data_IF_490024530486
#
_entry.id   IF_490024530486
#
_cell.length_a   1.000
_cell.length_b   1.000
_cell.length_c   1.000
_cell.angle_alpha   90.00
_cell.angle_beta   90.00
_cell.angle_gamma   90.00
#
_symmetry.space_group_name_H-M   'P 1'
#
loop_
_entity.id
_entity.type
_entity.pdbx_description
1 polymer ?
#
# COMPACT_ATOMS: atom_id res chain seq x y z
N UNK A 1 -19.48 29.77 5.90
CA UNK A 1 -18.18 30.73 5.26
C UNK A 1 -17.22 29.75 6.01
N UNK A 2 -16.05 29.74 5.07
CA UNK A 2 -15.27 28.72 6.12
C UNK A 2 -14.53 29.80 6.86
N UNK A 3 -14.00 29.77 7.82
CA UNK A 3 -13.56 30.56 9.01
C UNK A 3 -12.33 31.06 8.44
N UNK A 4 -11.62 30.43 7.37
CA UNK A 4 -10.05 30.75 7.02
C UNK A 4 -10.68 31.79 5.96
N UNK A 5 -11.30 32.16 5.21
CA UNK A 5 -11.97 33.46 3.90
C UNK A 5 -12.40 34.34 4.91
N UNK A 6 -12.82 34.31 6.11
CA UNK A 6 -13.17 35.50 6.84
C UNK A 6 -12.15 36.24 7.71
N UNK A 7 -10.91 34.80 7.76
CA UNK A 7 -9.48 36.08 8.45
C UNK A 7 -8.83 36.72 7.43
N UNK A 8 -8.95 36.29 5.86
CA UNK A 8 -8.82 36.83 4.77
C UNK A 8 -8.93 38.12 4.14
N UNK A 9 -10.55 38.26 4.27
CA UNK A 9 -11.23 39.42 4.51
C UNK A 9 -10.85 40.53 5.83
N UNK A 10 -11.18 39.80 6.77
CA UNK A 10 -10.83 40.68 8.21
C UNK A 10 -9.48 41.01 7.95
N UNK A 11 -8.15 40.52 7.34
CA UNK A 11 -7.06 41.35 7.10
C UNK A 11 -6.75 42.37 6.14
N UNK A 12 -7.91 41.79 5.30
CA UNK A 12 -7.72 42.65 3.92
C UNK A 12 -8.36 44.23 4.74
N UNK A 13 -9.44 44.06 5.43
CA UNK A 13 -9.81 45.44 5.76
C UNK A 13 -9.31 46.03 6.93
N UNK A 14 -8.67 45.17 7.57
CA UNK A 14 -8.14 45.89 8.99
C UNK A 14 -6.75 46.90 8.11
N UNK A 15 -6.06 46.18 7.09
CA UNK A 15 -5.04 46.52 6.41
C UNK A 15 -5.28 48.14 5.65
N UNK A 16 -6.47 48.13 4.64
CA UNK A 16 -7.12 49.34 4.43
C UNK A 16 -7.40 50.30 5.60
N UNK A 17 -8.12 50.06 6.20
CA UNK A 17 -8.62 50.49 7.44
C UNK A 17 -7.18 51.79 8.02
N UNK A 18 -6.56 50.77 8.68
CA UNK A 18 -4.85 51.01 8.97
C UNK A 18 -4.28 52.16 7.84
N UNK A 19 -4.42 51.49 6.81
CA UNK A 19 -3.45 52.44 5.67
C UNK A 19 -4.42 54.24 5.90
N UNK A 20 -5.57 54.04 5.54
CA UNK A 20 -6.29 55.24 5.44
C UNK A 20 -6.05 56.04 6.74
N UNK A 21 -5.55 55.48 7.95
CA UNK A 21 -5.41 56.05 8.96
C UNK A 21 -4.13 56.82 9.19
N UNK A 22 -3.43 55.87 8.55
CA UNK A 22 -1.58 56.51 8.15
C UNK A 22 -1.73 57.29 6.95
N UNK A 23 -2.27 57.70 5.87
CA UNK A 23 -2.59 58.44 5.64
C UNK A 23 -3.11 59.68 5.64
N UNK A 24 -4.17 60.16 6.36
CA UNK A 24 -4.65 61.04 7.20
C UNK A 24 -3.56 61.94 8.32
N UNK A 25 -2.59 60.95 9.21
CA UNK A 25 -2.21 60.89 10.12
C UNK A 25 -0.65 62.07 8.82
N UNK A 26 -0.22 61.28 8.13
CA UNK A 26 0.93 61.97 7.12
C UNK A 26 0.35 63.04 6.49
N UNK A 27 -0.42 63.21 6.13
CA UNK A 27 -1.36 64.81 5.78
C UNK A 27 -1.45 65.86 6.60
N UNK A 28 -2.06 65.40 8.16
CA UNK A 28 -1.76 66.48 8.95
C UNK A 28 -0.53 66.94 9.47
N UNK A 29 0.65 65.63 9.71
CA UNK A 29 2.13 65.82 9.29
C UNK A 29 2.13 67.25 8.79
N UNK A 30 2.47 67.06 7.66
CA UNK A 30 2.51 67.48 6.68
C UNK A 30 1.86 69.17 6.39
N UNK A 31 0.95 69.40 6.97
CA UNK A 31 0.34 70.42 7.00
C UNK A 31 0.92 71.43 8.41
N UNK A 32 1.11 70.58 9.65
CA UNK A 32 2.03 71.02 10.79
C UNK A 32 2.97 71.73 10.11
N UNK A 33 4.05 71.04 9.54
CA UNK A 33 5.27 70.97 8.86
C UNK A 33 5.54 72.41 7.94
N UNK A 34 4.19 72.35 7.04
CA UNK A 34 4.03 73.52 6.00
C UNK A 34 3.80 75.20 7.14
N UNK A 35 2.79 74.74 7.57
CA UNK A 35 2.68 75.91 8.74
C UNK A 35 3.87 76.71 9.44
N UNK A 36 5.02 75.55 10.36
CA UNK A 36 5.46 75.68 11.06
C UNK A 36 6.94 76.47 10.45
N UNK A 37 6.95 75.97 9.00
CA UNK A 37 8.50 76.00 8.45
C UNK A 37 7.71 77.75 7.44
N UNK A 38 6.28 77.83 6.98
CA UNK A 38 6.21 79.30 6.94
C UNK A 38 6.21 80.18 7.92
N UNK A 39 6.22 80.28 9.18
CA UNK A 39 6.29 81.29 10.41
C UNK A 39 7.78 81.42 10.53
N UNK A 40 8.76 79.99 10.37
CA UNK A 40 10.19 80.14 10.49
C UNK A 40 10.51 80.91 9.55
N UNK A 41 10.12 80.83 8.03
CA UNK A 41 10.69 82.05 6.81
C UNK A 41 10.26 83.60 7.09
N UNK A 42 8.76 83.59 7.96
CA UNK A 42 8.76 85.13 7.72
C UNK A 42 9.75 85.16 9.22
N UNK A 43 10.10 84.90 10.74
CA UNK A 43 11.16 84.83 10.89
C UNK A 43 12.03 85.69 10.29
N UNK A 44 13.07 84.77 9.56
CA UNK A 44 13.32 85.44 8.78
C UNK A 44 13.78 86.34 8.01
N UNK A 45 12.46 86.72 7.24
CA UNK A 45 12.51 87.70 6.13
C UNK A 45 12.09 89.00 7.21
N UNK A 46 11.66 89.18 8.54
CA UNK A 46 11.38 89.67 9.41
C UNK A 46 12.80 90.43 9.65
N UNK A 47 13.83 89.50 9.77
CA UNK A 47 15.45 89.93 9.81
C UNK A 47 16.21 91.01 8.70
N UNK A 48 16.01 89.76 7.39
CA UNK A 48 16.23 90.94 6.82
C UNK A 48 15.78 92.10 6.60
N UNK A 49 14.40 91.94 6.65
CA UNK A 49 13.83 93.71 6.09
C UNK A 49 14.42 94.41 7.53
N UNK A 50 14.47 94.39 8.39
CA UNK A 50 14.89 95.16 9.70
C UNK A 50 16.52 95.48 9.40
N UNK A 51 17.30 94.40 9.21
CA UNK A 51 18.51 94.72 8.33
C UNK A 51 18.69 95.95 7.40
N UNK A 52 18.09 95.89 6.55
CA UNK A 52 18.03 96.91 5.57
C UNK A 52 17.56 97.87 5.48
N UNK A 53 16.17 98.11 6.30
CA UNK A 53 15.71 98.98 6.82
C UNK A 53 16.77 100.04 8.10
N UNK A 54 17.73 99.36 8.85
CA UNK A 54 18.33 100.12 9.46
C UNK A 54 19.96 100.40 9.00
N UNK A 55 20.07 99.84 7.78
CA UNK A 55 21.30 100.50 6.93
C UNK A 55 20.74 101.95 6.25
N UNK A 56 19.79 102.23 5.79
CA UNK A 56 19.59 103.52 5.50
C UNK A 56 19.66 104.39 6.12
N UNK A 57 19.97 105.46 6.29
CA UNK A 57 20.19 107.03 7.20
C UNK A 57 19.33 107.39 7.46
N UNK A 58 17.63 107.55 6.78
CA UNK A 58 16.49 108.17 7.06
C UNK A 58 15.41 107.06 6.32
N UNK A 59 14.98 106.28 7.46
CA UNK A 59 13.63 105.71 7.25
C UNK A 59 12.53 106.24 6.63
N UNK A 60 12.30 106.31 5.05
CA UNK A 60 11.36 106.80 4.74
C UNK A 60 9.95 105.74 4.44
N UNK A 61 9.06 105.98 4.64
CA UNK A 61 7.79 105.34 4.20
C UNK A 61 8.41 105.04 2.55
N UNK A 62 8.41 105.73 1.91
CA UNK A 62 8.46 105.32 0.50
C UNK A 62 9.43 104.04 0.27
N UNK A 63 10.77 103.99 1.10
CA UNK A 63 11.69 102.76 0.85
C UNK A 63 11.10 101.75 1.71
N UNK A 64 10.27 101.68 3.15
CA UNK A 64 9.72 100.74 3.58
C UNK A 64 8.83 99.96 2.37
N UNK A 65 7.71 100.83 1.41
CA UNK A 65 7.27 100.21 1.01
C UNK A 65 7.81 99.45 -0.42
N UNK A 66 8.72 100.37 -0.87
CA UNK A 66 9.72 99.96 -2.19
C UNK A 66 10.36 98.10 -1.60
N UNK A 67 11.29 97.80 -0.51
CA UNK A 67 11.56 96.69 0.18
C UNK A 67 10.28 95.63 0.33
N UNK A 68 9.38 96.22 0.81
CA UNK A 68 8.64 94.79 1.25
C UNK A 68 7.20 94.88 -0.10
N UNK A 69 8.05 95.37 -0.94
CA UNK A 69 6.52 95.39 -2.19
C UNK A 69 7.24 94.14 -2.83
N UNK A 70 8.10 93.37 -2.41
CA UNK A 70 8.41 91.94 -3.17
C UNK A 70 7.97 91.03 -2.04
N UNK A 71 7.20 90.99 -0.95
CA UNK A 71 6.74 90.62 0.20
C UNK A 71 4.80 90.56 -0.09
N UNK A 72 4.58 91.06 -1.10
CA UNK A 72 2.91 91.29 -1.77
C UNK A 72 3.27 90.92 -3.41
N UNK A 73 1.92 90.59 -3.61
CA UNK A 73 1.53 89.76 -4.99
C UNK A 73 0.27 90.37 -5.40
N UNK A 74 -0.23 90.28 -6.60
CA UNK A 74 -1.32 90.96 -7.03
C UNK A 74 -1.54 92.37 -6.82
N UNK A 75 -0.17 92.98 -7.72
CA UNK A 75 0.03 94.39 -7.33
C UNK A 75 0.00 95.22 -5.89
N UNK A 76 0.22 94.31 -5.02
CA UNK A 76 0.08 94.64 -3.39
C UNK A 76 -1.25 95.00 -2.84
N UNK A 77 -2.45 93.88 -3.24
CA UNK A 77 -3.30 93.79 -2.57
C UNK A 77 -3.15 92.07 -1.79
N UNK A 78 -2.88 91.48 -2.20
CA UNK A 78 -2.16 90.17 -1.28
C UNK A 78 -0.79 90.54 -0.63
N UNK A 79 -0.86 90.42 1.25
CA UNK A 79 0.30 90.60 1.78
C UNK A 79 0.68 89.46 1.88
N UNK A 80 1.89 88.90 1.55
CA UNK A 80 2.19 87.35 1.66
C UNK A 80 2.62 87.33 3.51
N UNK A 81 3.58 88.62 3.53
CA UNK A 81 3.65 88.71 4.78
C UNK A 81 3.65 90.40 5.55
N UNK A 82 2.76 90.63 6.77
CA UNK A 82 2.37 91.80 6.99
C UNK A 82 3.25 92.52 7.66
N UNK A 83 3.44 93.56 7.40
CA UNK A 83 4.55 93.83 8.23
C UNK A 83 4.06 95.42 8.08
N UNK A 84 4.45 96.11 9.56
CA UNK A 84 4.20 97.87 9.70
C UNK A 84 5.44 98.59 10.58
N UNK A 85 5.92 99.68 10.05
CA UNK A 85 6.26 100.80 10.76
C UNK A 85 5.54 101.40 11.38
N UNK A 86 5.70 101.49 13.05
CA UNK A 86 4.73 102.35 13.61
C UNK A 86 6.09 103.01 14.50
N UNK A 87 4.83 104.35 13.73
CA UNK A 87 5.48 105.66 14.63
C UNK A 87 4.83 106.32 15.62
N UNK A 88 5.33 107.82 16.32
CA UNK A 88 4.90 108.15 17.31
C UNK A 88 3.98 108.41 17.24
N UNK A 89 3.15 108.99 15.93
CA UNK A 89 1.88 109.74 15.55
C UNK A 89 1.43 108.76 14.16
N UNK A 90 2.13 107.95 14.07
CA UNK A 90 1.27 107.06 12.40
C UNK A 90 1.63 105.70 12.38
N UNK A 91 1.36 105.04 11.22
CA UNK A 91 1.30 103.76 11.18
C UNK A 91 1.84 103.68 9.12
N UNK A 92 2.80 102.79 9.02
CA UNK A 92 2.49 102.63 7.64
C UNK A 92 2.91 100.58 7.52
N UNK A 93 1.97 100.79 6.63
CA UNK A 93 2.15 99.08 6.41
C UNK A 93 2.27 98.79 5.17
N UNK A 94 2.60 97.85 5.30
CA UNK A 94 3.02 97.20 3.42
C UNK A 94 1.75 96.82 2.86
N UNK A 95 1.99 97.30 1.68
CA UNK A 95 0.72 96.90 0.56
C UNK A 95 -0.26 97.89 0.32
N UNK A 96 -1.15 97.81 -0.10
CA UNK A 96 -2.06 99.09 -0.16
C UNK A 96 -3.40 99.10 0.34
N UNK A 97 -4.13 100.36 0.20
CA UNK A 97 -5.04 100.27 0.96
C UNK A 97 -6.43 99.44 0.99
N UNK A 98 -7.02 98.33 1.92
CA UNK A 98 -7.74 97.39 1.84
C UNK A 98 -7.22 95.93 1.75
N UNK A 99 -5.73 95.91 1.80
CA UNK A 99 -4.99 94.63 1.72
C UNK A 99 -5.55 93.83 3.01
N UNK A 100 -4.85 92.77 3.07
CA UNK A 100 -4.97 91.61 3.75
C UNK A 100 -4.34 92.19 4.82
N UNK A 101 -3.45 92.75 5.06
CA UNK A 101 -2.44 93.53 5.99
C UNK A 101 -3.64 94.88 7.27
N UNK A 102 -3.41 94.36 8.63
CA UNK A 102 -4.18 95.00 9.50
C UNK A 102 -3.82 95.54 10.28
N UNK A 103 -2.55 95.41 10.54
CA UNK A 103 -1.39 95.95 11.68
C UNK A 103 -1.73 97.18 11.95
N UNK A 104 -1.59 98.23 11.26
CA UNK A 104 -2.45 99.87 11.06
C UNK A 104 -3.85 99.92 11.30
N UNK A 105 -4.60 99.11 11.44
CA UNK A 105 -5.56 98.82 11.99
C UNK A 105 -5.61 99.29 13.35
N UNK A 106 -5.20 98.58 14.47
CA UNK A 106 -5.04 97.85 15.61
C UNK A 106 -4.12 98.49 16.51
N UNK A 107 -3.25 98.94 15.64
CA UNK A 107 -1.87 99.63 16.18
C UNK A 107 -1.85 101.01 15.03
N UNK A 108 -2.45 102.13 15.94
CA UNK A 108 -2.35 103.46 15.43
C UNK A 108 -0.86 104.19 15.11
N UNK A 109 -0.10 103.75 16.62
CA UNK A 109 0.84 104.72 16.63
C UNK A 109 1.48 103.67 17.98
N UNK A 110 2.95 103.88 18.55
CA UNK A 110 3.86 103.44 19.31
C UNK A 110 2.69 103.62 21.15
N UNK A 111 2.27 104.26 21.39
CA UNK A 111 1.65 104.08 22.23
C UNK A 111 0.38 103.13 22.50
N UNK A 112 -0.46 103.37 21.47
CA UNK A 112 -1.46 102.02 21.32
C UNK A 112 -0.54 100.67 21.35
N UNK A 113 0.39 100.10 20.58
CA UNK A 113 1.23 99.40 20.37
C UNK A 113 1.30 98.66 21.84
N UNK A 114 2.08 99.66 22.86
CA UNK A 114 2.67 99.43 23.88
C UNK A 114 1.37 98.95 25.29
N UNK A 115 0.60 99.65 24.85
CA UNK A 115 -0.99 99.49 25.60
C UNK A 115 -1.57 98.21 25.42
N UNK A 116 -1.83 97.75 24.22
CA UNK A 116 -3.11 96.63 23.24
C UNK A 116 -2.18 96.05 23.50
N UNK A 117 -0.77 95.46 23.51
CA UNK A 117 -0.17 94.02 23.84
C UNK A 117 0.42 93.77 24.66
N UNK A 118 0.48 92.39 25.21
CA UNK A 118 1.20 91.80 26.30
C UNK A 118 2.16 91.31 25.65
N UNK A 119 3.33 90.83 27.47
CA UNK A 119 4.40 89.87 27.69
C UNK A 119 5.49 90.43 26.45
N UNK A 120 6.41 91.13 26.87
CA UNK A 120 7.53 91.46 25.80
C UNK A 120 8.85 90.14 26.03
N UNK A 121 8.55 88.70 25.11
CA UNK A 121 9.47 87.92 25.00
C UNK A 121 10.23 88.44 24.22
N UNK A 122 11.29 86.38 24.18
CA UNK A 122 12.22 86.94 23.39
C UNK A 122 12.21 85.38 22.87
N UNK A 123 12.67 85.07 20.95
CA UNK A 123 12.66 83.85 20.86
C UNK A 123 13.87 83.80 20.31
N UNK A 124 14.65 82.69 21.36
CA UNK A 124 15.93 82.07 21.63
C UNK A 124 16.68 82.38 20.64
N UNK A 125 15.92 81.32 19.66
CA UNK A 125 16.67 80.61 18.12
C UNK A 125 16.64 81.81 17.26
N UNK A 126 15.93 82.68 17.13
CA UNK A 126 15.80 83.45 16.17
C UNK A 126 15.92 84.50 16.30
N UNK A 127 16.54 85.09 18.07
CA UNK A 127 17.12 85.94 18.70
C UNK A 127 15.66 87.27 18.15
N UNK A 128 14.70 87.21 18.43
CA UNK A 128 13.41 88.19 17.85
C UNK A 128 13.00 88.39 18.92
N UNK A 129 12.31 89.64 19.13
CA UNK A 129 11.77 90.22 20.43
C UNK A 129 10.12 89.87 19.46
N UNK A 130 9.15 89.18 20.66
CA UNK A 130 7.49 89.13 20.09
C UNK A 130 7.37 89.42 21.36
N UNK A 131 5.47 90.18 21.02
CA UNK A 131 4.74 90.29 21.67
C UNK A 131 2.84 89.49 21.45
N UNK A 132 2.04 89.59 22.27
CA UNK A 132 0.83 88.73 21.73
C UNK A 132 0.05 90.20 22.02
N UNK A 133 -1.24 90.25 21.00
CA UNK A 133 -2.08 90.92 20.79
C UNK A 133 -3.17 89.60 20.66
N UNK A 134 -4.27 90.20 21.57
CA UNK A 134 -5.22 88.55 21.63
C UNK A 134 -5.08 87.32 21.15
N UNK A 135 -4.84 86.58 19.98
CA UNK A 135 -4.22 85.27 19.95
C UNK A 135 -3.39 85.24 19.09
N UNK A 136 -3.19 86.01 18.73
CA UNK A 136 -1.85 86.47 17.55
C UNK A 136 -0.26 86.93 18.01
N UNK A 137 0.49 86.36 17.29
CA UNK A 137 1.97 87.10 17.52
C UNK A 137 2.63 87.77 16.94
N UNK A 138 2.94 88.91 17.21
CA UNK A 138 3.42 90.03 16.51
C UNK A 138 5.19 90.18 17.14
N UNK A 139 6.32 89.83 15.90
CA UNK A 139 7.77 90.20 15.65
C UNK A 139 7.85 91.49 16.30
N UNK A 140 8.60 92.24 17.03
CA UNK A 140 8.52 93.71 16.81
C UNK A 140 10.36 93.66 16.92
N UNK A 141 10.56 95.02 16.15
CA UNK A 141 12.03 95.46 15.97
C UNK A 141 12.67 96.61 16.69
N UNK A 142 12.82 97.43 17.74
CA UNK A 142 12.85 98.69 17.95
C UNK A 142 13.81 99.22 16.42
N UNK A 143 13.48 100.53 16.03
CA UNK A 143 14.62 100.74 14.67
C UNK A 143 15.07 102.76 15.34
N UNK A 144 14.50 103.00 15.86
CA UNK A 144 15.10 104.51 16.67
C UNK A 144 13.98 104.59 17.88
N UNK A 145 14.17 105.54 18.52
CA UNK A 145 13.25 105.91 19.84
C UNK A 145 11.86 106.12 19.43
N UNK A 146 11.60 106.60 18.18
CA UNK A 146 10.31 107.15 17.52
C UNK A 146 9.61 105.99 16.55
N UNK A 147 10.17 104.65 16.43
CA UNK A 147 9.89 103.96 15.42
C UNK A 147 10.25 102.77 15.57
N UNK A 148 9.21 101.66 15.72
CA UNK A 148 8.96 100.25 15.47
C UNK A 148 8.79 99.39 14.48
N UNK A 149 9.20 98.66 14.02
CA UNK A 149 9.11 97.67 12.87
C UNK A 149 8.09 96.63 13.51
N UNK A 150 7.17 96.19 13.03
CA UNK A 150 6.13 95.13 13.94
C UNK A 150 5.60 93.94 12.78
N UNK A 151 5.75 92.89 12.43
CA UNK A 151 5.44 91.76 11.63
C UNK A 151 4.45 90.93 12.13
N UNK A 152 4.09 90.10 11.36
CA UNK A 152 3.39 88.93 12.35
C UNK A 152 3.62 87.73 12.08
N UNK A 153 4.03 87.12 13.21
CA UNK A 153 5.04 86.03 13.19
C UNK A 153 3.89 84.58 13.12
N UNK A 154 2.84 84.82 13.23
CA UNK A 154 1.96 83.49 12.83
C UNK A 154 1.86 82.96 14.68
N UNK A 155 1.62 81.32 14.24
CA UNK A 155 1.05 80.98 15.06
C UNK A 155 2.09 80.29 16.25
N UNK A 156 3.24 79.88 15.61
CA UNK A 156 4.35 78.57 15.65
C UNK A 156 5.80 79.28 16.50
N UNK A 157 5.90 80.65 16.42
CA UNK A 157 7.33 81.55 16.74
C UNK A 157 7.70 81.21 17.92
N UNK A 158 6.34 81.15 18.59
CA UNK A 158 6.62 81.64 20.10
C UNK A 158 6.99 79.93 20.33
N UNK A 159 6.68 79.08 19.70
CA UNK A 159 6.15 77.49 20.23
C UNK A 159 7.80 76.82 19.98
N UNK A 160 8.54 78.05 19.09
CA UNK A 160 9.76 77.24 18.91
C UNK A 160 10.72 76.43 19.54
N UNK A 161 11.35 74.82 19.13
CA UNK A 161 11.62 74.18 19.81
C UNK A 161 11.21 73.34 20.63
N UNK A 162 9.95 73.78 20.91
CA UNK A 162 9.17 72.70 21.65
C UNK A 162 7.97 72.23 20.20
N UNK A 163 8.59 71.38 20.08
CA UNK A 163 7.74 69.86 18.84
C UNK A 163 6.44 69.68 19.34
N UNK A 164 6.04 69.24 20.65
CA UNK A 164 5.06 68.97 21.44
C UNK A 164 3.92 69.77 21.88
N UNK A 165 4.16 71.35 21.92
CA UNK A 165 3.26 72.33 22.06
C UNK A 165 2.86 73.00 20.78
N UNK A 166 3.58 72.41 19.65
CA UNK A 166 3.41 72.76 18.06
C UNK A 166 2.22 72.21 17.87
N UNK A 167 2.55 70.69 17.81
CA UNK A 167 1.35 69.86 17.87
C UNK A 167 0.12 69.91 18.79
N UNK A 168 0.40 70.19 19.68
CA UNK A 168 -1.17 70.37 20.32
C UNK A 168 -1.77 71.92 19.73
N UNK A 169 -0.77 72.94 19.52
CA UNK A 169 -1.63 74.25 19.16
C UNK A 169 -2.00 73.95 17.79
N UNK A 170 -1.68 73.17 16.86
CA UNK A 170 -2.04 72.83 15.82
C UNK A 170 -3.69 71.71 16.02
N UNK A 171 -3.54 70.70 16.78
CA UNK A 171 -4.28 69.77 17.00
C UNK A 171 -5.81 70.41 17.49
N UNK A 172 -5.39 71.44 18.70
CA UNK A 172 -6.70 72.28 19.59
C UNK A 172 -7.17 73.21 18.38
N UNK A 173 -6.00 74.13 18.24
CA UNK A 173 -6.66 75.37 17.53
C UNK A 173 -6.72 75.30 16.70
N UNK A 174 -5.88 74.78 15.39
CA UNK A 174 -5.58 75.20 13.74
C UNK A 174 -6.37 74.28 13.38
N UNK A 175 -6.22 73.20 13.46
CA UNK A 175 -6.88 71.64 12.89
C UNK A 175 -8.34 72.16 13.12
N UNK A 176 -8.88 72.61 13.80
CA UNK A 176 -10.37 72.63 13.84
C UNK A 176 -10.70 73.82 13.09
N UNK A 177 -10.42 74.57 13.42
CA UNK A 177 -10.98 75.98 13.30
C UNK A 177 -10.36 76.29 11.42
N UNK A 178 -9.36 76.44 11.31
CA UNK A 178 -9.12 76.17 9.43
C UNK A 178 -9.03 75.18 8.65
N UNK A 179 -9.33 73.80 9.33
CA UNK A 179 -8.89 72.94 8.40
C UNK A 179 -10.28 71.89 8.37
N UNK A 180 -10.92 71.70 9.38
CA UNK A 180 -11.77 70.50 9.36
C UNK A 180 -13.26 71.28 8.94
N UNK A 181 -13.52 72.58 9.82
CA UNK A 181 -14.59 73.36 9.78
C UNK A 181 -15.31 73.82 8.76
N UNK A 182 -14.38 73.92 7.55
CA UNK A 182 -14.36 74.87 6.40
C UNK A 182 -13.99 74.01 4.81
N UNK A 183 -14.82 72.96 4.11
CA UNK A 183 -14.66 72.63 2.95
C UNK A 183 -13.47 72.72 2.31
N UNK A 184 -12.85 74.26 1.90
CA UNK A 184 -12.17 75.24 1.31
C UNK A 184 -10.76 74.47 2.79
N UNK A 185 -10.61 74.26 3.46
CA UNK A 185 -9.69 73.77 4.51
C UNK A 185 -9.32 72.19 4.33
N UNK A 186 -10.38 71.26 3.97
CA UNK A 186 -9.97 70.25 4.04
C UNK A 186 -9.49 69.39 2.61
N UNK A 187 -9.90 70.62 1.52
CA UNK A 187 -9.45 70.42 0.49
C UNK A 187 -8.35 70.78 0.26
N UNK A 188 -7.68 71.65 0.94
CA UNK A 188 -6.10 72.69 0.90
C UNK A 188 -5.76 71.36 1.22
N UNK A 189 -5.73 70.49 2.53
CA UNK A 189 -4.98 69.55 2.98
C UNK A 189 -4.96 68.53 1.78
N UNK A 190 -5.84 68.44 1.25
CA UNK A 190 -6.31 67.11 0.32
C UNK A 190 -5.18 67.46 -0.78
N UNK A 191 -5.11 68.86 -1.30
CA UNK A 191 -4.56 69.11 -2.51
C UNK A 191 -3.10 68.94 -1.83
N UNK A 192 -2.50 69.68 -0.98
CA UNK A 192 -1.10 69.74 -0.38
C UNK A 192 -0.38 68.59 -0.29
N UNK A 193 -0.98 67.42 0.13
CA UNK A 193 -0.69 66.06 0.32
C UNK A 193 -0.61 65.05 -0.65
N UNK A 194 -2.02 65.27 -1.51
CA UNK A 194 -2.11 64.00 -2.44
C UNK A 194 -1.07 63.14 -3.32
N UNK A 195 0.24 64.32 -3.39
CA UNK A 195 1.16 62.96 -4.15
C UNK A 195 1.87 62.04 -2.80
N UNK A 196 1.95 62.69 -1.07
CA UNK A 196 2.50 61.79 -0.58
C UNK A 196 1.28 60.53 0.00
N UNK A 197 0.09 60.90 0.01
CA UNK A 197 -1.10 59.82 0.03
C UNK A 197 -1.04 59.41 -1.05
N UNK A 198 -1.04 59.11 -2.27
CA UNK A 198 -0.59 58.61 -3.58
C UNK A 198 0.29 57.24 -3.12
N UNK A 199 1.52 58.08 -3.13
CA UNK A 199 3.08 57.44 -2.69
C UNK A 199 2.98 56.29 -1.62
N UNK A 200 2.12 56.86 -1.05
CA UNK A 200 1.74 55.84 0.24
C UNK A 200 1.09 54.57 0.05
N UNK A 201 -0.19 55.21 -0.46
CA UNK A 201 -1.42 54.21 -1.10
C UNK A 201 -0.74 53.22 -1.93
N UNK A 202 -0.17 53.76 -2.95
CA UNK A 202 0.61 52.46 -4.17
C UNK A 202 1.51 51.53 -3.22
N UNK A 203 2.65 52.55 -2.56
CA UNK A 203 3.30 51.32 -1.59
C UNK A 203 2.64 50.51 -1.05
N UNK A 204 1.83 50.79 -0.27
CA UNK A 204 0.65 49.85 1.06
C UNK A 204 0.34 48.68 -0.09
N UNK A 205 -0.25 49.46 -1.14
CA UNK A 205 -0.86 48.23 -1.90
C UNK A 205 -0.16 47.09 -2.41
N UNK A 206 1.34 47.69 -3.18
CA UNK A 206 2.21 46.97 -3.16
C UNK A 206 2.45 45.72 -2.35
N UNK A 207 2.67 46.26 -1.15
CA UNK A 207 3.39 45.37 -0.23
C UNK A 207 2.34 44.13 0.23
N UNK A 208 0.77 44.91 0.32
CA UNK A 208 -0.32 44.08 0.16
C UNK A 208 -0.19 42.93 -1.03
N UNK A 209 -0.26 43.26 -2.18
CA UNK A 209 0.04 42.31 -3.00
C UNK A 209 0.71 41.54 -3.00
N UNK A 210 2.00 41.82 -2.78
CA UNK A 210 3.23 41.40 -2.35
C UNK A 210 3.12 39.97 -1.19
N UNK A 211 2.53 40.48 -0.55
CA UNK A 211 1.98 39.40 0.98
C UNK A 211 1.19 38.27 0.52
N UNK A 212 0.08 39.04 -0.23
CA UNK A 212 -0.76 37.77 -0.60
C UNK A 212 -0.16 36.50 -1.48
N UNK A 213 0.35 37.49 -2.46
CA UNK A 213 0.83 36.03 -3.15
C UNK A 213 2.32 35.48 -2.73
N UNK A 214 2.89 35.97 -1.57
CA UNK A 214 3.61 34.70 -1.50
C UNK A 214 2.62 33.94 -0.48
N UNK A 215 2.08 33.79 0.75
CA UNK A 215 0.34 33.51 0.93
C UNK A 215 0.32 32.00 0.19
N UNK A 216 -0.84 33.21 -1.01
CA UNK A 216 -1.30 32.12 -1.19
C UNK A 216 0.01 30.71 -2.43
N UNK A 217 1.03 31.08 -2.71
CA UNK A 217 1.93 30.43 -2.98
C UNK A 217 2.25 29.07 -2.22
N UNK A 218 2.39 29.67 -0.88
CA UNK A 218 3.07 28.73 0.43
C UNK A 218 1.76 27.87 0.66
N UNK A 219 0.52 28.54 0.35
CA UNK A 219 -0.82 27.62 0.75
C UNK A 219 -1.35 26.22 -0.46
N UNK A 220 -1.00 27.03 -1.73
CA UNK A 220 -0.40 25.77 -3.13
C UNK A 220 0.44 24.92 -3.14
N UNK A 221 1.60 25.31 -2.16
CA UNK A 221 3.00 24.00 -1.42
C UNK A 221 2.05 23.31 -1.03
N UNK A 222 1.65 23.39 0.59
CA UNK A 222 0.76 22.73 1.39
C UNK A 222 -0.60 21.76 1.21
N UNK A 223 -0.96 22.39 -0.28
CA UNK A 223 -1.64 21.90 -0.63
C UNK A 223 -1.49 20.68 -1.75
N UNK A 224 -0.58 21.48 -2.40
CA UNK A 224 0.33 20.07 -3.30
C UNK A 224 0.86 18.50 -2.02
N UNK A 225 1.39 19.25 -0.97
CA UNK A 225 1.92 18.35 -0.25
C UNK A 225 0.74 17.21 0.31
N UNK A 226 -0.52 18.12 0.77
CA UNK A 226 -1.12 17.08 1.33
C UNK A 226 -2.05 16.35 0.14
N UNK A 227 -2.03 16.61 -0.87
CA UNK A 227 -2.17 15.62 -2.38
C UNK A 227 -1.22 14.42 -1.98
N UNK A 228 0.17 15.11 -2.61
CA UNK A 228 0.75 13.69 -2.73
C UNK A 228 0.89 13.24 -1.69
N UNK A 229 0.77 13.23 -0.06
CA UNK A 229 0.25 12.18 0.84
C UNK A 229 -0.36 11.79 0.98
N UNK A 230 -1.83 12.21 0.51
CA UNK A 230 -3.64 11.58 0.11
C UNK A 230 -3.10 10.59 -0.47
N UNK A 231 -2.30 10.26 -2.12
CA UNK A 231 -2.18 9.36 -2.68
C UNK A 231 -1.36 8.48 -2.49
N UNK A 232 -0.67 8.45 -1.61
CA UNK A 232 0.86 7.61 -0.96
C UNK A 232 0.06 6.43 0.06
N UNK A 233 -0.86 7.77 0.51
CA UNK A 233 -1.40 6.44 1.81
C UNK A 233 -2.90 5.82 0.95
N UNK A 234 -3.42 6.33 -0.32
CA UNK A 234 -4.22 5.22 -0.85
C UNK A 234 -3.55 4.52 -1.61
N UNK A 235 -2.19 4.39 -2.05
CA UNK A 235 -1.28 3.65 -2.42
C UNK A 235 -0.98 2.43 -1.22
N UNK A 236 -0.63 2.73 -0.08
CA UNK A 236 -0.51 1.47 1.12
C UNK A 236 -1.68 0.93 1.72
N UNK A 237 -2.85 1.97 1.67
CA UNK A 237 -4.07 0.91 1.87
C UNK A 237 -4.36 -0.10 1.05
N UNK A 238 -4.28 0.26 -0.35
CA UNK A 238 -4.54 -0.87 -2.03
C UNK A 238 -3.05 -1.65 -1.61
N UNK A 239 -1.94 -1.58 -1.14
CA UNK A 239 -1.06 -2.79 -0.62
C UNK A 239 -1.57 -3.51 0.47
N UNK A 240 -2.20 -2.81 1.79
CA UNK A 240 -2.72 -3.45 2.92
C UNK A 240 -3.70 -4.66 2.72
N UNK A 241 -5.06 -4.25 1.40
CA UNK A 241 -6.16 -4.95 0.98
C UNK A 241 -5.29 -6.04 0.51
N UNK A 242 -3.97 -6.02 -0.67
CA UNK A 242 -3.21 -6.89 -1.29
C UNK A 242 -3.13 -7.94 -0.20
N UNK A 243 -2.50 -7.53 0.98
CA UNK A 243 -1.60 -8.00 1.73
C UNK A 243 -2.80 -9.01 2.47
N UNK A 244 -3.67 -8.21 3.19
CA UNK A 244 -5.33 -9.13 3.34
C UNK A 244 -5.57 -10.61 2.36
N UNK A 245 -5.92 -10.07 1.35
CA UNK A 245 -6.22 -11.15 0.52
C UNK A 245 -5.80 -12.18 0.82
N UNK A 246 -3.95 -12.37 0.17
CA UNK A 246 -3.16 -13.24 0.26
C UNK A 246 -3.00 -14.06 1.67
N UNK A 247 -3.57 -13.19 3.06
CA UNK A 247 -3.52 -13.88 4.00
C UNK A 247 -4.78 -14.48 4.49
N UNK A 248 -5.74 -14.17 3.88
CA UNK A 248 -6.82 -15.10 3.81
C UNK A 248 -6.98 -16.01 3.04
N UNK A 249 -6.18 -15.95 1.96
CA UNK A 249 -5.87 -17.19 0.85
C UNK A 249 -4.78 -18.18 1.15
N UNK A 250 -3.90 -17.92 2.10
CA UNK A 250 -3.26 -18.73 3.69
C UNK A 250 -4.13 -19.50 4.42
N UNK A 251 -4.76 -18.35 5.21
CA UNK A 251 -5.30 -19.25 5.55
C UNK A 251 -6.38 -20.45 5.54
N UNK A 252 -7.40 -20.41 4.02
CA UNK A 252 -8.13 -21.32 4.05
C UNK A 252 -7.36 -22.41 3.21
N UNK A 253 -6.47 -22.27 3.01
CA UNK A 253 -5.04 -23.11 2.51
C UNK A 253 -4.98 -23.96 3.54
N UNK A 254 -4.45 -23.38 4.78
CA UNK A 254 -4.35 -24.40 6.01
C UNK A 254 -5.44 -25.03 6.51
N UNK A 255 -6.31 -24.24 6.32
CA UNK A 255 -8.11 -24.74 6.90
C UNK A 255 -7.93 -26.36 6.05
N UNK A 256 -7.73 -26.50 4.86
CA UNK A 256 -8.08 -27.39 4.04
C UNK A 256 -7.03 -28.49 3.93
N UNK A 257 -5.59 -27.70 4.47
CA UNK A 257 -4.94 -28.93 5.19
C UNK A 257 -5.06 -29.52 6.02
N UNK A 258 -5.45 -28.52 7.37
CA UNK A 258 -6.25 -29.12 8.76
C UNK A 258 -6.94 -30.80 8.41
N UNK A 259 -8.06 -29.85 7.64
CA UNK A 259 -9.34 -30.87 7.55
C UNK A 259 -8.45 -32.43 6.66
N UNK A 260 -7.87 -32.43 5.98
CA UNK A 260 -7.20 -33.42 5.67
C UNK A 260 -5.99 -34.07 6.73
N UNK A 261 -5.46 -33.45 7.24
CA UNK A 261 -4.70 -34.07 8.21
C UNK A 261 -5.22 -34.93 9.20
N UNK A 262 -6.66 -34.58 9.38
CA UNK A 262 -7.36 -35.00 10.46
C UNK A 262 -8.33 -36.30 9.81
N UNK A 263 -8.82 -35.85 8.34
CA UNK A 263 -8.87 -37.12 7.57
C UNK A 263 -7.96 -38.40 7.65
N UNK A 264 -6.62 -38.20 7.83
CA UNK A 264 -5.75 -38.96 7.74
C UNK A 264 -5.42 -39.21 8.81
N UNK A 265 -5.56 -39.11 10.12
CA UNK A 265 -5.49 -39.53 11.75
C UNK A 265 -6.95 -40.02 11.70
N UNK A 266 -7.93 -40.00 11.46
CA UNK A 266 -9.15 -41.08 11.32
C UNK A 266 -9.03 -42.06 10.87
N UNK A 267 -8.27 -42.03 9.06
CA UNK A 267 -7.44 -43.14 8.81
C UNK A 267 -6.50 -44.05 9.31
N UNK A 268 -5.60 -43.39 9.85
CA UNK A 268 -4.65 -44.33 10.59
C UNK A 268 -4.78 -44.88 12.25
N UNK A 269 -6.23 -44.23 12.81
CA UNK A 269 -6.78 -45.26 13.81
C UNK A 269 -7.59 -45.83 13.78
N UNK A 270 -8.56 -45.97 12.30
CA UNK A 270 -8.80 -47.38 11.45
C UNK A 270 -7.97 -48.24 11.17
N UNK A 271 -7.12 -47.88 10.64
CA UNK A 271 -5.62 -49.31 10.33
C UNK A 271 -5.38 -49.52 11.40
N UNK A 272 -4.80 -49.08 12.56
CA UNK A 272 -4.49 -49.29 13.94
C UNK A 272 -5.29 -50.35 14.49
N UNK A 273 -7.01 -50.25 14.23
CA UNK A 273 -8.19 -51.06 14.63
C UNK A 273 -7.83 -52.13 13.98
N UNK A 274 -7.69 -52.43 12.53
CA UNK A 274 -7.46 -53.35 11.57
C UNK A 274 -6.23 -54.37 12.05
N UNK A 275 -5.39 -53.40 12.32
CA UNK A 275 -4.20 -54.21 13.09
C UNK A 275 -4.26 -54.86 14.15
N UNK A 276 -5.01 -54.65 14.93
CA UNK A 276 -4.66 -54.94 16.62
C UNK A 276 -6.40 -56.55 16.17
N UNK A 277 -6.98 -56.39 15.39
CA UNK A 277 -7.79 -57.46 15.31
C UNK A 277 -7.49 -58.50 14.41
N UNK A 278 -6.30 -58.45 13.22
CA UNK A 278 -5.52 -59.35 12.52
C UNK A 278 -4.27 -59.45 13.19
N UNK A 279 -3.56 -58.95 14.73
CA UNK A 279 -2.56 -59.88 15.58
C UNK A 279 -3.37 -60.80 16.34
N UNK A 280 -5.09 -60.27 16.96
CA UNK A 280 -5.75 -61.28 17.52
C UNK A 280 -5.80 -62.57 16.55
N UNK A 281 -6.05 -62.43 15.25
CA UNK A 281 -6.44 -63.58 14.43
C UNK A 281 -5.45 -64.58 14.12
N UNK A 282 -4.14 -63.73 14.46
CA UNK A 282 -2.96 -64.44 14.21
C UNK A 282 -2.51 -65.36 15.78
N UNK A 283 -3.01 -64.55 16.62
CA UNK A 283 -2.72 -65.52 18.25
C UNK A 283 -3.88 -66.88 17.65
N UNK A 284 -4.83 -66.82 17.75
CA UNK A 284 -5.98 -67.80 17.40
C UNK A 284 -5.30 -68.75 16.56
N UNK A 285 -4.44 -68.11 15.33
CA UNK A 285 -4.15 -69.42 14.00
C UNK A 285 -3.00 -70.17 15.01
N UNK A 286 -2.16 -69.66 15.80
CA UNK A 286 -0.71 -70.24 16.76
C UNK A 286 -1.59 -71.01 17.62
N UNK A 287 -2.40 -70.76 18.28
CA UNK A 287 -3.12 -71.22 19.48
C UNK A 287 -3.92 -72.96 18.52
N UNK A 288 -4.50 -72.96 17.31
CA UNK A 288 -4.59 -73.73 16.55
C UNK A 288 -3.44 -74.64 15.70
N UNK A 289 -2.38 -74.56 15.40
CA UNK A 289 -1.42 -74.81 15.29
C UNK A 289 -0.98 -76.03 15.69
N UNK A 290 -0.82 -75.22 17.21
CA UNK A 290 -0.26 -75.92 18.53
C UNK A 290 -1.10 -76.64 19.11
N UNK A 291 -2.38 -76.90 19.12
CA UNK A 291 -3.35 -78.12 19.25
C UNK A 291 -3.18 -79.27 17.85
N UNK A 292 -2.93 -78.82 16.39
CA UNK A 292 -2.50 -79.93 15.23
C UNK A 292 -1.46 -80.31 15.81
N UNK A 293 -0.14 -79.86 16.36
CA UNK A 293 1.19 -80.01 16.29
C UNK A 293 1.25 -81.15 17.42
N UNK A 294 0.49 -81.13 18.27
CA UNK A 294 -0.29 -82.26 19.42
C UNK A 294 -0.66 -83.29 18.79
N UNK A 295 -1.70 -82.95 18.11
CA UNK A 295 -2.31 -84.13 17.19
C UNK A 295 -1.33 -85.36 16.56
N UNK A 296 -0.38 -84.18 15.98
CA UNK A 296 0.57 -84.82 14.76
C UNK A 296 1.37 -85.79 15.63
N UNK A 297 2.02 -85.48 16.80
CA UNK A 297 3.14 -86.39 17.78
C UNK A 297 2.47 -87.39 18.35
N UNK A 298 0.69 -87.39 18.18
CA UNK A 298 -0.21 -88.59 19.13
C UNK A 298 0.23 -89.76 17.93
N UNK A 299 -0.42 -89.05 16.65
CA UNK A 299 -0.58 -90.11 15.34
C UNK A 299 1.04 -90.50 14.97
N UNK A 300 1.98 -89.82 15.01
CA UNK A 300 4.14 -90.07 15.07
C UNK A 300 4.21 -91.58 16.19
N UNK A 301 3.95 -91.08 17.19
CA UNK A 301 4.18 -92.64 18.07
C UNK A 301 2.97 -93.51 17.81
N UNK A 302 1.64 -93.37 17.17
CA UNK A 302 1.14 -94.62 16.60
C UNK A 302 1.62 -95.43 15.38
N UNK A 303 2.27 -94.36 14.63
CA UNK A 303 2.95 -94.82 13.42
C UNK A 303 4.03 -95.62 13.97
N UNK A 304 4.89 -95.28 14.61
CA UNK A 304 6.35 -95.92 15.21
C UNK A 304 5.72 -97.11 15.94
N UNK A 305 4.72 -97.68 16.78
CA UNK A 305 4.33 -98.56 16.74
C UNK A 305 3.95 -99.92 15.77
N UNK A 306 3.19 -99.46 14.73
CA UNK A 306 2.73 -100.04 14.26
C UNK A 306 4.04 -100.84 13.20
N UNK A 307 5.00 -100.19 13.07
CA UNK A 307 6.27 -100.25 11.96
C UNK A 307 7.24 -101.19 13.30
N UNK A 308 7.28 -101.16 14.67
CA UNK A 308 7.42 -102.26 15.02
C UNK A 308 7.06 -103.26 15.25
N UNK A 309 5.52 -103.48 15.16
CA UNK A 309 5.04 -104.72 14.84
C UNK A 309 5.02 -105.11 13.44
N UNK A 310 5.24 -104.22 12.46
CA UNK A 310 5.79 -105.10 11.05
C UNK A 310 6.95 -105.71 10.84
N UNK A 311 7.64 -104.90 11.64
CA UNK A 311 8.90 -105.47 11.82
C UNK A 311 8.92 -107.49 12.24
N UNK A 312 8.17 -107.21 13.72
CA UNK A 312 7.80 -108.51 13.79
C UNK A 312 7.13 -109.39 12.74
N UNK A 313 6.58 -108.91 12.31
CA UNK A 313 6.18 -109.90 11.16
C UNK A 313 7.19 -110.09 9.73
N UNK A 314 7.61 -109.00 9.58
CA UNK A 314 8.86 -109.20 8.84
C UNK A 314 9.70 -110.83 8.83
N UNK A 315 10.43 -110.39 10.45
CA UNK A 315 11.38 -111.42 10.93
C UNK A 315 10.10 -112.76 11.29
N UNK A 316 9.17 -112.79 11.42
CA UNK A 316 8.10 -114.03 11.39
C UNK A 316 7.91 -114.74 9.98
N UNK A 317 8.16 -113.81 8.88
CA UNK A 317 7.80 -114.04 7.52
C UNK A 317 9.23 -114.62 6.94
N UNK A 318 10.62 -114.22 7.08
CA UNK A 318 11.72 -115.00 6.71
C UNK A 318 12.13 -115.97 7.67
N UNK A 319 11.48 -116.58 8.69
CA UNK A 319 11.83 -117.44 9.73
C UNK A 319 10.84 -118.94 9.04
N UNK A 320 9.74 -118.01 8.08
CA UNK A 320 8.90 -119.28 7.46
C UNK A 320 9.16 -119.51 6.02
N UNK A 321 10.02 -118.48 5.14
CA UNK A 321 10.80 -118.67 4.21
C UNK A 321 12.13 -119.73 3.87
N UNK A 322 12.80 -119.66 4.97
CA UNK A 322 13.79 -120.80 5.52
C UNK A 322 13.15 -122.41 4.96
N UNK A 323 12.11 -122.38 5.07
CA UNK A 323 10.92 -123.86 5.71
C UNK A 323 10.61 -124.36 4.08
N UNK A 324 10.60 -124.01 2.87
CA UNK A 324 9.53 -124.31 1.83
C UNK A 324 10.78 -124.53 0.67
N UNK A 325 10.82 -125.78 0.85
CA UNK A 325 10.82 -126.77 -0.30
C UNK A 325 10.45 -127.36 -1.72
N UNK A 326 10.10 -126.44 -2.41
CA UNK A 326 8.79 -126.88 -3.43
C UNK A 326 9.75 -125.40 -4.35
N UNK A 327 9.79 -125.90 -5.95
CA UNK A 327 10.21 -125.51 -6.89
C UNK A 327 9.43 -124.37 -7.59
N UNK A 328 7.93 -125.26 -7.66
CA UNK A 328 6.90 -124.12 -8.32
C UNK A 328 6.50 -122.87 -7.35
N UNK A 329 6.47 -123.01 -6.42
CA UNK A 329 5.90 -121.74 -5.43
C UNK A 329 7.07 -120.82 -5.17
N UNK A 330 8.63 -121.24 -6.03
CA UNK A 330 9.54 -120.05 -6.02
C UNK A 330 9.51 -119.22 -7.28
N UNK A 331 8.79 -120.24 -8.35
CA UNK A 331 8.88 -119.96 -9.78
C UNK A 331 7.10 -118.68 -9.88
N UNK A 332 6.41 -119.27 -8.80
CA UNK A 332 5.26 -118.37 -9.01
C UNK A 332 5.19 -117.14 -8.00
N UNK A 333 5.96 -116.89 -7.25
CA UNK A 333 6.49 -115.96 -6.84
C UNK A 333 7.75 -114.69 -7.20
N UNK A 334 8.48 -115.77 -8.06
CA UNK A 334 9.51 -114.58 -8.96
C UNK A 334 8.48 -113.85 -9.78
N UNK A 335 7.31 -114.86 -10.48
CA UNK A 335 6.28 -114.04 -11.54
C UNK A 335 5.72 -112.87 -10.53
N UNK A 336 5.12 -113.15 -9.68
CA UNK A 336 4.36 -112.25 -8.87
C UNK A 336 5.45 -110.85 -8.52
N UNK A 337 6.56 -110.77 -8.26
CA UNK A 337 7.57 -109.74 -7.99
C UNK A 337 7.79 -109.49 -9.08
N UNK A 338 7.93 -109.49 -10.48
CA UNK A 338 8.24 -109.21 -12.08
C UNK A 338 7.16 -108.41 -12.21
N UNK A 339 5.80 -109.10 -12.06
CA UNK A 339 4.67 -108.05 -12.40
C UNK A 339 4.03 -106.93 -11.13
N UNK A 340 4.91 -106.99 -9.90
CA UNK A 340 4.88 -105.86 -8.93
C UNK A 340 5.76 -104.83 -9.50
N UNK A 341 6.75 -105.20 -9.95
CA UNK A 341 8.15 -104.57 -10.45
C UNK A 341 8.14 -103.54 -11.83
N UNK A 342 7.23 -104.20 -12.72
CA UNK A 342 6.43 -103.91 -13.95
C UNK A 342 5.22 -102.86 -13.73
N UNK A 343 4.30 -102.96 -12.61
CA UNK A 343 3.32 -101.63 -12.01
C UNK A 343 3.89 -100.70 -11.53
N UNK A 344 4.41 -100.76 -10.65
CA UNK A 344 5.57 -99.79 -10.08
C UNK A 344 6.17 -98.77 -11.20
N UNK A 345 6.45 -99.25 -12.20
CA UNK A 345 6.82 -98.32 -13.61
C UNK A 345 5.98 -97.05 -14.38
N UNK A 346 4.50 -97.48 -13.91
CA UNK A 346 3.23 -96.83 -14.00
C UNK A 346 3.61 -95.45 -13.19
N UNK A 347 3.78 -95.49 -12.26
CA UNK A 347 4.25 -94.31 -10.98
C UNK A 347 5.79 -93.59 -11.52
N UNK A 348 6.01 -94.03 -12.46
CA UNK A 348 7.55 -93.60 -12.57
C UNK A 348 7.65 -92.19 -14.21
N UNK A 349 7.72 -90.96 -13.88
CA UNK A 349 7.80 -90.13 -14.67
C UNK A 349 8.68 -90.38 -15.98
N UNK A 350 9.72 -91.21 -15.49
CA UNK A 350 10.55 -91.45 -16.59
C UNK A 350 10.04 -92.46 -17.63
N UNK A 351 8.82 -93.39 -17.25
CA UNK A 351 7.96 -93.72 -18.51
C UNK A 351 7.51 -93.88 -19.36
N UNK A 352 7.55 -93.60 -20.79
CA UNK A 352 6.97 -93.15 -22.18
C UNK A 352 5.68 -93.58 -21.93
N UNK A 353 4.88 -92.75 -22.36
CA UNK A 353 2.99 -92.96 -22.75
C UNK A 353 2.83 -94.57 -23.35
N UNK A 354 3.79 -94.86 -24.63
CA UNK A 354 3.21 -96.10 -25.24
C UNK A 354 3.72 -97.41 -24.07
N UNK A 355 4.69 -97.08 -23.56
CA UNK A 355 5.28 -98.13 -22.63
C UNK A 355 4.12 -98.60 -21.35
N UNK A 356 3.84 -97.73 -20.81
CA UNK A 356 2.96 -97.21 -19.93
C UNK A 356 1.01 -97.90 -20.26
N UNK A 357 0.79 -97.51 -20.96
CA UNK A 357 -0.42 -98.09 -22.06
C UNK A 357 -0.15 -99.58 -22.08
N UNK A 358 1.02 -100.38 -22.79
CA UNK A 358 1.95 -101.76 -22.62
C UNK A 358 1.65 -102.41 -21.21
N UNK A 359 1.66 -101.76 -20.66
CA UNK A 359 1.90 -102.14 -18.71
C UNK A 359 0.69 -102.25 -18.51
N UNK A 360 -0.23 -101.48 -18.51
CA UNK A 360 -1.57 -101.43 -18.29
C UNK A 360 -2.70 -102.44 -18.97
N UNK A 361 -2.44 -102.72 -20.68
CA UNK A 361 -2.88 -103.33 -21.06
C UNK A 361 -2.77 -105.02 -20.80
N UNK A 362 -1.22 -105.11 -19.95
CA UNK A 362 -0.68 -106.37 -20.20
C UNK A 362 -1.16 -106.66 -18.39
N UNK A 363 -1.77 -105.89 -17.58
CA UNK A 363 -2.68 -106.13 -15.89
C UNK A 363 -3.61 -106.16 -16.08
N UNK A 364 -4.61 -104.97 -17.06
CA UNK A 364 -5.92 -104.83 -16.76
C UNK A 364 -6.93 -106.25 -17.28
N UNK A 365 -7.46 -106.85 -16.09
CA UNK A 365 -8.92 -107.81 -16.55
C UNK A 365 -9.85 -106.85 -16.91
N UNK A 366 -10.62 -107.33 -17.77
CA UNK A 366 -11.99 -106.69 -18.62
C UNK A 366 -12.67 -105.67 -17.97
N UNK A 367 -12.74 -104.36 -18.52
CA UNK A 367 -13.59 -103.32 -17.86
C UNK A 367 -13.09 -102.60 -16.70
N UNK A 368 -12.71 -101.97 -16.80
CA UNK A 368 -11.55 -100.92 -15.31
C UNK A 368 -11.24 -99.69 -16.42
N UNK A 369 -10.91 -98.75 -16.01
CA UNK A 369 -10.88 -97.47 -16.24
C UNK A 369 -9.36 -97.33 -16.85
N UNK A 370 -8.54 -97.03 -17.75
CA UNK A 370 -7.48 -97.11 -18.16
C UNK A 370 -6.49 -95.77 -17.55
N UNK A 371 -5.02 -95.76 -16.15
CA UNK A 371 -5.23 -94.80 -15.93
C UNK A 371 -4.42 -94.13 -16.50
N UNK A 372 -3.62 -94.88 -17.56
CA UNK A 372 -2.78 -93.82 -18.50
C UNK A 372 -3.53 -92.96 -19.57
N UNK A 373 -4.58 -93.10 -19.54
CA UNK A 373 -6.27 -92.33 -20.57
C UNK A 373 -6.36 -90.97 -19.95
N UNK A 374 -6.50 -91.29 -18.24
CA UNK A 374 -6.55 -90.03 -17.73
C UNK A 374 -5.71 -89.40 -17.67
N UNK A 375 -4.60 -89.87 -17.33
CA UNK A 375 -3.32 -88.89 -17.57
C UNK A 375 -2.78 -88.46 -18.66
N UNK A 376 -3.12 -89.24 -19.88
CA UNK A 376 -2.69 -88.49 -20.81
C UNK A 376 -3.55 -87.33 -21.78
N UNK A 377 -5.04 -87.24 -20.93
CA UNK A 377 -5.67 -86.28 -21.56
C UNK A 377 -5.42 -85.04 -20.46
N UNK A 378 -5.13 -85.35 -19.22
CA UNK A 378 -4.24 -83.81 -18.50
C UNK A 378 -3.11 -83.86 -19.12
N UNK A 379 -2.09 -84.87 -19.27
CA UNK A 379 -1.06 -84.09 -20.05
C UNK A 379 -1.38 -83.04 -21.95
N UNK A 380 -2.53 -83.57 -22.07
CA UNK A 380 -3.03 -82.77 -23.44
C UNK A 380 -3.02 -81.81 -23.02
N UNK A 381 -3.55 -81.28 -22.00
CA UNK A 381 -4.69 -80.02 -21.96
C UNK A 381 -3.03 -78.53 -21.40
N UNK A 382 -2.39 -79.82 -20.49
CA UNK A 382 -0.83 -78.81 -20.26
C UNK A 382 -0.10 -78.77 -21.61
N UNK A 383 0.02 -79.98 -22.68
CA UNK A 383 0.49 -79.73 -24.12
C UNK A 383 -0.47 -78.45 -24.54
N UNK A 384 -1.15 -77.88 -24.51
CA UNK A 384 -2.78 -77.02 -25.33
C UNK A 384 -2.14 -75.87 -24.45
N UNK A 385 -1.61 -75.77 -23.39
CA UNK A 385 -1.84 -74.72 -22.41
C UNK A 385 -0.50 -74.05 -22.37
N UNK A 386 0.95 -75.12 -22.68
CA UNK A 386 1.84 -74.47 -22.72
C UNK A 386 2.31 -73.79 -24.45
N UNK A 387 1.60 -74.39 -25.33
CA UNK A 387 1.68 -73.86 -26.55
C UNK A 387 0.88 -72.55 -26.93
N UNK A 388 0.29 -72.44 -25.76
CA UNK A 388 -0.94 -71.08 -26.20
C UNK A 388 -0.01 -70.47 -25.39
N UNK A 389 1.10 -70.15 -24.11
CA UNK A 389 1.30 -69.48 -23.42
C UNK A 389 2.37 -69.32 -24.28
N UNK A 390 3.30 -69.81 -24.73
CA UNK A 390 4.32 -69.83 -26.29
C UNK A 390 3.90 -68.60 -27.48
N UNK A 391 2.52 -68.78 -28.21
CA UNK A 391 1.88 -68.11 -28.96
C UNK A 391 1.44 -66.21 -28.61
N UNK A 392 0.90 -66.63 -27.23
CA UNK A 392 0.19 -65.49 -26.44
C UNK A 392 1.37 -64.26 -25.42
N UNK A 393 2.45 -64.89 -25.61
CA UNK A 393 3.63 -64.40 -25.31
C UNK A 393 3.61 -62.62 -26.15
N UNK A 394 3.55 -62.68 -27.46
CA UNK A 394 3.45 -62.11 -28.52
C UNK A 394 1.91 -60.74 -27.97
N UNK A 395 1.19 -60.65 -27.21
CA UNK A 395 0.31 -60.10 -27.41
C UNK A 395 -0.39 -60.25 -25.64
N UNK A 396 -0.51 -59.01 -25.29
CA UNK A 396 -0.90 -58.69 -23.76
C UNK A 396 -2.41 -58.89 -23.75
N UNK A 397 -2.71 -60.12 -22.81
CA UNK A 397 -4.28 -59.82 -21.85
C UNK A 397 -4.26 -61.25 -20.65
N UNK A 398 -3.64 -61.15 -19.90
CA UNK A 398 -4.17 -62.04 -18.99
C UNK A 398 -5.42 -62.54 -18.82
N UNK A 399 -6.19 -63.08 -19.43
CA UNK A 399 -7.92 -63.55 -19.71
C UNK A 399 -7.63 -64.65 -19.32
N UNK A 400 -8.74 -65.45 -18.43
CA UNK A 400 -8.94 -67.12 -18.26
C UNK A 400 -9.66 -67.25 -19.12
N UNK A 401 -8.84 -67.96 -20.29
CA UNK A 401 -9.35 -68.27 -21.58
C UNK A 401 -9.58 -70.20 -21.45
N UNK A 402 -10.70 -70.64 -21.97
CA UNK A 402 -11.33 -71.80 -21.81
C UNK A 402 -10.34 -72.82 -22.37
N UNK A 403 -10.20 -74.02 -22.54
CA UNK A 403 -9.46 -74.77 -23.33
C UNK A 403 -10.17 -74.54 -24.61
N UNK A 404 -11.38 -74.77 -24.85
CA UNK A 404 -11.74 -74.57 -26.09
C UNK A 404 -11.50 -74.05 -26.80
N UNK A 405 -10.87 -72.42 -26.07
CA UNK A 405 -10.53 -71.05 -26.84
C UNK A 405 -8.96 -70.91 -27.24
N UNK A 406 -8.24 -71.73 -26.21
CA UNK A 406 -6.97 -72.19 -26.35
C UNK A 406 -6.75 -72.84 -27.28
N UNK A 407 -7.40 -73.58 -27.46
CA UNK A 407 -7.60 -74.97 -28.61
C UNK A 407 -7.47 -74.00 -29.94
N UNK A 408 -8.71 -72.88 -30.22
CA UNK A 408 -8.98 -72.71 -31.57
C UNK A 408 -8.00 -71.74 -31.89
N UNK A 409 -7.30 -70.67 -30.77
CA UNK A 409 -5.81 -70.12 -31.10
C UNK A 409 -4.55 -70.60 -31.11
N UNK A 410 -4.05 -72.10 -31.07
CA UNK A 410 -3.44 -72.94 -31.72
C UNK A 410 -3.91 -73.64 -33.19
N UNK A 411 -4.61 -73.80 -33.05
CA UNK A 411 -5.70 -74.06 -34.51
C UNK A 411 -5.31 -72.97 -35.61
N UNK A 412 -5.22 -72.05 -35.42
CA UNK A 412 -4.65 -71.00 -36.30
C UNK A 412 -3.57 -70.99 -36.42
N UNK A 413 -2.52 -71.05 -35.99
CA UNK A 413 -1.10 -71.51 -36.65
C UNK A 413 -1.35 -73.08 -36.83
N UNK A 414 -1.66 -73.77 -36.33
CA UNK A 414 -1.33 -75.29 -36.60
C UNK A 414 -2.92 -75.66 -37.31
N UNK A 415 -3.99 -75.13 -38.87
CA UNK A 415 -5.13 -75.26 -39.39
C UNK A 415 -5.25 -76.82 -39.57
N UNK A 416 -4.41 -77.63 -39.61
CA UNK A 416 -4.38 -79.02 -39.99
C UNK A 416 -4.27 -79.82 -38.87
N UNK A 417 -4.26 -79.48 -37.41
CA UNK A 417 -4.86 -80.27 -36.19
C UNK A 417 -6.37 -80.09 -36.24
N UNK A 418 -6.87 -78.65 -36.73
CA UNK A 418 -8.11 -78.72 -36.21
C UNK A 418 -9.22 -79.68 -35.69
N UNK A 419 -9.56 -80.72 -36.98
CA UNK A 419 -10.23 -81.94 -36.39
C UNK A 419 -9.78 -82.84 -35.57
N UNK A 420 -8.39 -82.92 -35.91
CA UNK A 420 -7.90 -83.43 -34.01
C UNK A 420 -7.61 -83.25 -32.81
N UNK A 421 -8.02 -81.80 -32.44
CA UNK A 421 -7.83 -81.05 -31.43
C UNK A 421 -8.94 -81.05 -31.00
N UNK A 422 -9.98 -80.30 -31.78
CA UNK A 422 -11.34 -80.51 -30.79
C UNK A 422 -12.21 -81.96 -30.98
N UNK A 423 -11.73 -82.82 -31.85
CA UNK A 423 -12.04 -84.32 -31.38
C UNK A 423 -11.26 -84.71 -30.17
N UNK A 424 -10.15 -84.62 -29.91
CA UNK A 424 -9.82 -85.02 -28.72
C UNK A 424 -9.92 -84.45 -27.62
N UNK A 425 -10.81 -82.95 -27.61
CA UNK A 425 -11.20 -82.01 -26.49
C UNK A 425 -13.29 -82.85 -26.50
N UNK A 426 -13.03 -82.74 -27.14
CA UNK A 426 -14.51 -83.53 -27.08
C UNK A 426 -14.62 -85.14 -26.31
N UNK A 427 -13.47 -85.69 -26.76
CA UNK A 427 -13.58 -87.12 -26.42
C UNK A 427 -13.21 -86.93 -24.91
N UNK A 428 -12.14 -85.61 -24.57
CA UNK A 428 -11.86 -85.56 -22.83
C UNK A 428 -13.38 -85.66 -22.22
N UNK A 429 -14.21 -84.39 -22.45
CA UNK A 429 -15.24 -83.98 -22.24
C UNK A 429 -15.66 -84.83 -21.88
N UNK A 430 -16.36 -85.98 -22.86
CA UNK A 430 -17.39 -87.31 -22.67
C UNK A 430 -16.33 -88.36 -21.69
N UNK A 431 -15.07 -88.58 -21.59
CA UNK A 431 -14.61 -89.19 -20.65
C UNK A 431 -14.34 -88.73 -19.03
N UNK A 432 -14.25 -87.60 -18.74
CA UNK A 432 -14.56 -87.31 -17.56
C UNK A 432 -15.76 -86.79 -16.65
N UNK A 433 -16.45 -86.48 -17.49
CA UNK A 433 -17.84 -86.06 -17.07
C UNK A 433 -18.78 -87.25 -17.70
N UNK A 434 -18.61 -88.08 -18.48
CA UNK A 434 -19.72 -89.59 -18.83
C UNK A 434 -19.14 -90.83 -18.96
N UNK A 435 -17.89 -91.10 -18.47
CA UNK A 435 -17.21 -91.95 -18.61
C UNK A 435 -16.80 -93.24 -20.18
N UNK A 436 -17.35 -92.31 -20.99
CA UNK A 436 -17.04 -92.82 -22.37
C UNK A 436 -16.00 -93.01 -22.95
N UNK A 437 -15.56 -93.96 -22.96
CA UNK A 437 -14.25 -94.56 -23.81
C UNK A 437 -14.30 -93.78 -25.25
N UNK A 438 -12.96 -93.06 -25.38
CA UNK A 438 -12.89 -92.49 -27.19
C UNK A 438 -12.66 -93.89 -27.70
N UNK A 439 -12.24 -93.56 -29.16
CA UNK A 439 -12.69 -94.63 -30.18
C UNK A 439 -10.61 -94.44 -29.96
N UNK A 440 -10.34 -96.31 -30.45
CA UNK A 440 -8.64 -96.22 -30.35
C UNK A 440 -7.67 -95.57 -31.63
N UNK A 441 -8.66 -95.14 -32.68
CA UNK A 441 -8.02 -94.65 -33.31
C UNK A 441 -7.38 -92.94 -32.74
N UNK A 442 -8.41 -92.20 -32.30
CA UNK A 442 -8.21 -91.02 -31.31
C UNK A 442 -7.57 -91.07 -30.15
N UNK A 443 -7.26 -92.37 -29.55
CA UNK A 443 -6.25 -92.35 -28.36
C UNK A 443 -4.84 -92.41 -28.93
N UNK A 444 -4.68 -93.06 -30.36
CA UNK A 444 -3.52 -92.97 -31.05
C UNK A 444 -3.06 -91.44 -31.41
N UNK A 445 -3.65 -91.41 -31.56
CA UNK A 445 -3.43 -89.39 -32.12
C UNK A 445 -3.26 -89.00 -30.89
N UNK A 446 -4.39 -88.80 -29.66
CA UNK A 446 -3.56 -88.26 -28.46
C UNK A 446 -2.71 -89.00 -28.34
N UNK A 447 -2.05 -89.61 -27.80
CA UNK A 447 -0.38 -90.15 -27.41
C UNK A 447 0.41 -89.47 -28.45
N UNK A 448 0.00 -89.59 -29.70
CA UNK A 448 1.12 -89.36 -30.63
C UNK A 448 1.76 -87.55 -30.53
N UNK A 449 0.38 -86.77 -29.94
CA UNK A 449 0.71 -85.30 -29.86
C UNK A 449 1.37 -84.96 -28.94
N UNK A 450 1.72 -85.70 -27.41
CA UNK A 450 1.80 -85.86 -26.24
C UNK A 450 3.09 -86.51 -25.96
N UNK A 451 3.47 -86.86 -27.23
CA UNK A 451 4.97 -88.23 -26.76
C UNK A 451 5.94 -87.71 -26.08
N UNK A 452 6.55 -86.33 -26.46
CA UNK A 452 7.75 -85.91 -26.29
C UNK A 452 6.82 -84.85 -24.28
N UNK A 453 6.01 -85.28 -23.71
CA UNK A 453 5.21 -84.43 -22.54
C UNK A 453 5.57 -85.12 -21.82
N UNK A 454 6.22 -84.90 -20.44
CA UNK A 454 6.52 -85.82 -19.39
C UNK A 454 5.39 -85.86 -18.58
N UNK A 455 4.74 -87.50 -17.98
CA UNK A 455 3.46 -87.72 -17.72
C UNK A 455 3.77 -86.91 -16.15
N UNK A 456 2.66 -86.02 -15.86
CA UNK A 456 2.59 -84.86 -14.69
C UNK A 456 1.67 -86.55 -14.34
N UNK A 457 2.29 -87.35 -12.83
CA UNK A 457 1.04 -87.49 -12.20
C UNK A 457 1.08 -87.00 -10.82
#
# INVERSE_FOLDING_TARGET
MPTYLKNKWQFIGSWIFLSIVVCILISLAQTLAREVTLDNVRAYDFKIIRTAIKHQKEVNNNYFQEITSELSTRNGSIVLFPLAIIEKNSCSQNGKLGSNNKICEFFKNIDEWELKTSSKNINNYYKIKYKFFEKEVYMYAELDSEKVLVGQAGNYLHLHGDDFAQIIEFITNRLPNNYINSIYGITSIYYKSKWSMLIFFFGSTLVLVIFLSLTIRKERQHANELNYAKNLVAEKENQCHLLQSKIDESNNILSDRKEKVESFQIQLRNNEIKLEKYDADIESLIEDLTELEGKHKILQSNLNDIEAEKHKLITNVEFATSRINNAEAKNELQSYQSKYNKIVKLWDSSTKWAQRREIEESVNAKQRVPFTLSTAFIAFEAWVDDYYKDLSAQNHSNEITTLNEKIDVVIRKQPHLRLTLHSIRVARNAWFHNGKIPEKGLIKELLKIINDVEPRI
#
